data_IF_230476105205
#
_entry.id   IF_230476105205
#
_cell.length_a   1.000
_cell.length_b   1.000
_cell.length_c   1.000
_cell.angle_alpha   90.00
_cell.angle_beta   90.00
_cell.angle_gamma   90.00
#
_symmetry.space_group_name_H-M   'P 1'
#
loop_
_entity.id
_entity.type
_entity.pdbx_description
1 polymer ?
#
# COMPACT_ATOMS: atom_id res chain seq x y z
N UNK A 1 14.89 -3.51 17.10
CA UNK A 1 14.31 -3.82 16.71
C UNK A 1 13.28 -3.68 16.43
N UNK A 2 13.07 -3.34 15.71
CA UNK A 2 12.05 -2.79 15.30
C UNK A 2 12.03 -3.18 13.96
N UNK A 3 11.29 -3.85 13.10
CA UNK A 3 11.55 -3.88 12.35
C UNK A 3 9.89 -3.19 12.13
N UNK A 4 9.79 -2.30 11.98
CA UNK A 4 8.82 -1.81 12.14
C UNK A 4 7.82 -1.71 10.79
N UNK A 5 7.33 -2.30 10.83
CA UNK A 5 6.64 -2.53 9.49
C UNK A 5 5.58 -0.91 9.34
N UNK A 6 5.30 -0.40 8.29
CA UNK A 6 4.82 0.84 8.06
C UNK A 6 3.50 0.60 7.61
N UNK A 7 2.43 1.54 7.56
CA UNK A 7 1.30 1.11 6.92
C UNK A 7 1.28 2.31 5.99
N UNK A 8 0.84 1.74 4.51
CA UNK A 8 0.86 2.63 3.59
C UNK A 8 -0.89 2.55 2.98
N UNK A 9 -1.13 3.48 2.79
CA UNK A 9 -2.30 3.67 1.83
C UNK A 9 -2.63 3.74 0.55
N UNK A 10 -2.71 3.06 -0.06
CA UNK A 10 -2.98 2.84 -1.71
C UNK A 10 -4.12 3.24 -2.11
N UNK A 11 -4.29 4.02 -2.84
CA UNK A 11 -5.48 4.16 -3.61
C UNK A 11 -5.43 3.91 -5.14
N UNK A 12 -6.23 2.84 -5.56
CA UNK A 12 -6.57 2.19 -7.14
C UNK A 12 -7.21 2.21 -7.40
N UNK A 13 -7.88 2.22 -8.79
CA UNK A 13 -8.64 2.42 -9.87
C UNK A 13 -9.19 0.46 -9.93
N UNK A 14 -10.32 0.34 -9.96
CA UNK A 14 -10.36 -0.64 -10.36
C UNK A 14 -11.06 -0.57 -11.54
N UNK A 15 -10.66 -2.57 -12.07
CA UNK A 15 -10.89 -2.19 -13.92
C UNK A 15 -12.70 -1.77 -14.37
N UNK A 16 -13.38 -2.01 -13.22
CA UNK A 16 -14.33 -0.40 -14.24
C UNK A 16 -14.24 1.07 -14.22
N UNK A 17 -14.04 1.27 -15.29
CA UNK A 17 -13.90 2.88 -15.11
C UNK A 17 -14.62 3.71 -14.48
N UNK A 18 -15.42 3.15 -14.24
CA UNK A 18 -16.78 3.87 -13.63
C UNK A 18 -16.88 3.80 -12.24
N UNK A 19 -15.98 3.04 -11.58
CA UNK A 19 -16.17 2.70 -10.03
C UNK A 19 -15.22 3.80 -9.64
N UNK A 20 -15.70 3.85 -8.47
CA UNK A 20 -14.61 5.29 -7.68
C UNK A 20 -13.68 4.09 -7.34
N UNK A 21 -12.24 5.13 -6.98
CA UNK A 21 -11.22 4.72 -6.59
C UNK A 21 -11.36 4.23 -5.26
N UNK A 22 -10.90 3.21 -5.45
CA UNK A 22 -10.89 1.93 -3.88
C UNK A 22 -9.35 2.44 -3.09
N UNK A 23 -9.78 2.20 -1.76
CA UNK A 23 -8.20 2.75 -1.08
C UNK A 23 -8.05 0.96 0.07
N UNK A 24 -6.89 1.15 0.07
CA UNK A 24 -6.40 -0.43 0.86
C UNK A 24 -5.72 -0.07 1.71
N UNK A 25 -4.92 -0.35 2.92
CA UNK A 25 -4.46 -0.43 3.91
C UNK A 25 -3.38 -1.38 3.36
N UNK A 26 -2.24 -1.05 3.11
CA UNK A 26 -0.86 -2.22 3.22
C UNK A 26 0.18 -2.08 4.13
N UNK A 27 -0.28 -3.43 5.06
CA UNK A 27 1.53 -2.88 6.10
C UNK A 27 2.81 -3.26 5.21
N UNK A 28 3.82 -2.88 5.46
CA UNK A 28 5.03 -3.51 4.87
C UNK A 28 6.25 -2.78 5.15
N UNK A 29 7.38 -3.50 5.50
CA UNK A 29 8.62 -2.67 5.88
C UNK A 29 9.07 -1.94 4.49
N UNK A 30 8.50 -1.93 3.31
CA UNK A 30 9.13 -1.38 1.75
C UNK A 30 8.43 -1.52 0.97
N UNK A 31 8.67 -0.72 0.10
CA UNK A 31 7.73 -0.45 -1.36
C UNK A 31 8.72 -0.93 -2.54
N UNK A 32 8.75 -1.75 -3.53
CA UNK A 32 9.56 -1.48 -4.30
C UNK A 32 8.88 -1.42 -5.77
N UNK A 33 9.33 -0.81 -6.60
CA UNK A 33 8.94 -0.67 -8.27
C UNK A 33 9.36 -1.20 -9.15
N UNK A 34 8.96 -2.26 -9.37
CA UNK A 34 10.07 -3.24 -11.03
C UNK A 34 8.66 -3.16 -11.73
N UNK A 35 9.38 -2.96 -12.68
CA UNK A 35 8.28 -2.87 -14.23
C UNK A 35 7.20 -2.37 -14.06
N UNK A 36 5.57 -3.06 -14.59
CA UNK A 36 4.95 -2.90 -14.39
C UNK A 36 4.07 -2.55 -13.00
N UNK A 37 4.64 -2.97 -12.20
CA UNK A 37 4.30 -3.16 -10.88
C UNK A 37 4.84 -2.79 -9.35
N UNK A 38 3.83 -2.54 -8.48
CA UNK A 38 4.58 -2.18 -6.88
C UNK A 38 4.32 -3.16 -6.17
N UNK A 39 5.25 -3.38 -5.66
CA UNK A 39 5.82 -4.52 -4.53
C UNK A 39 5.94 -4.20 -3.55
N UNK A 40 4.83 -4.57 -2.32
CA UNK A 40 4.53 -3.89 -0.97
C UNK A 40 5.64 -4.98 -0.18
N UNK A 41 6.66 -5.05 0.12
CA UNK A 41 7.12 -6.53 1.23
C UNK A 41 7.12 -6.45 2.55
N UNK A 42 7.21 -7.10 3.23
CA UNK A 42 7.20 -6.93 4.64
C UNK A 42 8.60 -7.03 5.25
N UNK A 43 8.66 -7.37 6.62
CA UNK A 43 10.20 -7.24 7.11
C UNK A 43 10.51 -8.70 7.04
N UNK A 44 9.54 -9.41 7.01
CA UNK A 44 9.76 -11.09 6.76
C UNK A 44 10.25 -11.39 5.12
N UNK A 45 10.25 -10.70 4.67
CA UNK A 45 10.55 -11.01 2.91
C UNK A 45 9.30 -11.39 2.44
N UNK A 46 8.17 -11.34 2.76
CA UNK A 46 7.19 -11.64 2.10
C UNK A 46 6.58 -10.51 1.77
N UNK A 47 5.67 -11.09 0.74
CA UNK A 47 4.62 -10.32 -0.20
C UNK A 47 3.60 -9.60 0.97
N UNK A 48 3.53 -8.29 1.19
CA UNK A 48 2.45 -8.11 1.78
C UNK A 48 1.16 -7.55 0.35
N UNK A 49 1.71 -6.86 -0.22
CA UNK A 49 1.38 -6.37 -1.61
C UNK A 49 1.45 -6.25 -2.87
N UNK A 50 0.63 -6.50 -3.51
CA UNK A 50 1.31 -6.17 -5.16
C UNK A 50 0.03 -5.59 -6.11
N UNK A 51 0.08 -4.65 -6.56
CA UNK A 51 -0.65 -3.65 -7.45
C UNK A 51 -0.03 -3.38 -8.78
N UNK A 52 -0.78 -3.28 -9.40
CA UNK A 52 -0.36 -2.93 -11.21
C UNK A 52 -0.42 -1.54 -11.42
N UNK A 53 1.03 -0.94 -11.67
CA UNK A 53 1.34 0.39 -11.45
C UNK A 53 0.21 1.06 -12.15
N UNK A 54 -0.17 0.63 -13.48
CA UNK A 54 -1.12 1.52 -14.11
C UNK A 54 -2.71 1.79 -13.51
N UNK A 55 -2.91 1.25 -12.78
CA UNK A 55 -4.24 1.02 -12.17
C UNK A 55 -4.30 2.30 -10.53
N UNK A 56 -2.96 2.27 -10.03
CA UNK A 56 -2.76 2.67 -8.71
C UNK A 56 -2.61 4.01 -9.21
N UNK A 57 -3.21 5.24 -8.68
CA UNK A 57 -3.50 6.38 -8.53
C UNK A 57 -2.63 7.31 -7.44
N UNK A 58 -2.60 7.00 -6.35
CA UNK A 58 -1.52 7.18 -5.39
C UNK A 58 -1.14 6.26 -4.39
N UNK A 59 -0.11 6.53 -3.64
CA UNK A 59 0.07 6.15 -2.31
C UNK A 59 0.79 6.81 -1.28
N UNK A 60 0.83 6.30 0.09
CA UNK A 60 1.49 7.31 0.68
C UNK A 60 1.76 6.24 2.44
N UNK A 61 2.24 6.96 2.63
CA UNK A 61 2.77 6.19 4.03
C UNK A 61 2.09 7.06 5.29
N UNK A 62 1.56 6.37 6.25
CA UNK A 62 0.65 7.06 7.01
C UNK A 62 1.08 6.15 8.46
N UNK A 63 1.14 6.94 9.66
CA UNK A 63 1.96 6.94 10.77
C UNK A 63 0.39 5.61 11.80
N UNK A 64 1.21 4.97 12.10
CA UNK A 64 -0.18 3.93 13.21
C UNK A 64 -1.07 4.79 13.56
N UNK A 65 -0.20 5.91 14.82
CA UNK A 65 -1.38 6.72 15.19
C UNK A 65 -2.50 7.85 14.33
N UNK A 66 -1.91 7.69 13.47
CA UNK A 66 -2.65 8.44 12.53
C UNK A 66 -4.15 7.11 12.32
N UNK A 67 -4.03 6.18 11.87
CA UNK A 67 -4.62 5.24 11.93
C UNK A 67 -5.68 5.07 13.01
N UNK A 68 -5.02 4.82 14.31
CA UNK A 68 -5.64 4.28 15.64
C UNK A 68 -6.11 5.18 16.65
N UNK A 69 -6.13 6.68 15.44
CA UNK A 69 -6.76 7.96 16.50
C UNK A 69 -8.14 7.46 16.24
N UNK A 70 -8.35 7.57 17.24
CA UNK A 70 -10.29 7.82 17.76
C UNK A 70 -10.64 8.62 17.23
N UNK A 71 -10.49 9.64 17.34
CA UNK A 71 -11.28 10.49 16.92
C UNK A 71 -11.62 10.92 17.13
#
# INVERSE_FOLDING_TARGET
MDTSEKVFIVEYNREDPKDFATTEQVSAARVQEEGDYLYFWKADGTLAGLFLKSVVRSFREVSKNELTSPN
#
